data_IF_540348923755
#
_entry.id   IF_540348923755
#
_cell.length_a   1.000
_cell.length_b   1.000
_cell.length_c   1.000
_cell.angle_alpha   90.00
_cell.angle_beta   90.00
_cell.angle_gamma   90.00
#
_symmetry.space_group_name_H-M   'P 1'
#
loop_
_entity.id
_entity.type
_entity.pdbx_description
1 polymer ?
#
# COMPACT_ATOMS: atom_id res chain seq x y z
N UNK A 1 -55.87 -19.99 -31.61
CA UNK A 1 -55.28 -18.85 -32.43
C UNK A 1 -54.40 -18.25 -31.87
N UNK A 2 -53.51 -17.14 -32.16
CA UNK A 2 -52.07 -17.88 -32.75
C UNK A 2 -51.60 -17.89 -31.84
N UNK A 3 -50.27 -18.72 -32.09
CA UNK A 3 -48.50 -19.41 -31.39
C UNK A 3 -47.91 -18.14 -31.81
N UNK A 4 -46.48 -17.46 -31.53
CA UNK A 4 -45.13 -17.28 -32.27
C UNK A 4 -44.38 -17.40 -30.91
N UNK A 5 -43.41 -17.97 -31.49
CA UNK A 5 -42.31 -18.65 -30.94
C UNK A 5 -40.72 -17.48 -31.62
N UNK A 6 -39.87 -17.40 -30.37
CA UNK A 6 -38.62 -17.40 -30.31
C UNK A 6 -37.57 -16.28 -29.69
N UNK A 7 -36.51 -16.94 -29.28
CA UNK A 7 -35.49 -16.75 -28.25
C UNK A 7 -34.48 -15.61 -28.98
N UNK A 8 -33.10 -15.54 -27.67
CA UNK A 8 -32.79 -14.02 -27.88
C UNK A 8 -31.38 -13.71 -28.56
N UNK A 9 -30.82 -12.90 -28.54
CA UNK A 9 -29.74 -12.34 -28.71
C UNK A 9 -28.99 -11.17 -27.74
N UNK A 10 -27.64 -11.45 -27.08
CA UNK A 10 -26.55 -10.65 -26.86
C UNK A 10 -26.45 -9.50 -26.72
N UNK A 11 -26.51 -8.27 -26.20
CA UNK A 11 -24.47 -7.63 -26.01
C UNK A 11 -24.38 -6.63 -24.85
N UNK A 12 -23.36 -7.09 -23.86
CA UNK A 12 -22.38 -6.23 -23.12
C UNK A 12 -22.75 -4.46 -22.56
N UNK A 13 -22.67 -4.07 -21.96
CA UNK A 13 -21.41 -3.11 -20.75
C UNK A 13 -21.42 -2.83 -19.58
N UNK A 14 -20.11 -3.32 -18.98
CA UNK A 14 -20.36 -3.05 -17.45
C UNK A 14 -20.18 -1.43 -17.66
N UNK A 15 -20.66 -0.69 -16.45
CA UNK A 15 -20.91 0.69 -16.50
C UNK A 15 -19.82 1.18 -15.43
N UNK A 16 -18.94 1.14 -15.74
CA UNK A 16 -17.17 1.72 -15.15
C UNK A 16 -17.95 2.88 -14.01
N UNK A 17 -18.12 3.49 -12.61
CA UNK A 17 -18.52 4.43 -12.39
C UNK A 17 -17.35 5.71 -12.41
N UNK A 18 -17.27 7.03 -12.49
CA UNK A 18 -16.43 7.93 -12.86
C UNK A 18 -15.76 8.27 -11.48
N UNK A 19 -15.02 8.55 -10.79
CA UNK A 19 -14.01 9.27 -9.72
C UNK A 19 -14.32 10.68 -9.89
N UNK A 20 -14.68 11.71 -10.90
CA UNK A 20 -14.52 12.80 -11.33
C UNK A 20 -15.24 13.93 -9.66
N UNK A 21 -16.26 12.89 -9.02
CA UNK A 21 -16.71 13.72 -7.95
C UNK A 21 -15.31 14.19 -6.45
N UNK A 22 -14.84 12.98 -6.35
CA UNK A 22 -14.14 13.56 -4.96
C UNK A 22 -13.80 14.65 -5.02
N UNK A 23 -12.86 15.25 -5.80
CA UNK A 23 -11.89 16.06 -6.19
C UNK A 23 -11.75 17.39 -6.05
N UNK A 24 -13.48 18.09 -5.65
CA UNK A 24 -14.00 19.27 -4.72
C UNK A 24 -14.06 19.78 -3.62
N UNK A 25 -13.55 18.90 -2.56
CA UNK A 25 -13.60 19.95 -1.07
C UNK A 25 -12.46 19.90 -0.41
N UNK A 26 -11.72 20.82 -0.96
CA UNK A 26 -10.35 20.51 0.30
C UNK A 26 -10.30 22.26 0.56
N UNK A 27 -10.73 22.74 1.57
CA UNK A 27 -10.35 24.24 1.88
C UNK A 27 -10.93 23.94 3.34
N UNK A 28 -9.45 25.03 4.21
CA UNK A 28 -8.43 24.42 5.76
C UNK A 28 -9.32 25.45 6.73
N UNK A 29 -9.70 25.87 7.92
CA UNK A 29 -8.14 25.92 8.54
C UNK A 29 -8.80 25.00 10.22
N UNK A 30 -7.80 25.31 11.60
CA UNK A 30 -7.23 25.71 11.81
C UNK A 30 -6.16 25.06 13.27
N UNK A 31 -4.97 25.32 13.59
CA UNK A 31 -5.02 25.06 15.37
C UNK A 31 -3.92 24.30 15.82
N UNK A 32 -2.13 25.25 16.16
CA UNK A 32 -1.25 24.93 16.60
C UNK A 32 -0.46 23.01 16.90
N UNK A 33 0.63 23.13 17.16
CA UNK A 33 1.63 22.24 17.99
C UNK A 33 2.44 21.14 17.04
N UNK A 34 3.26 21.41 16.30
CA UNK A 34 4.44 20.86 15.80
C UNK A 34 4.95 21.83 14.66
N UNK A 35 5.84 21.85 14.26
CA UNK A 35 6.68 22.35 12.70
C UNK A 35 6.40 21.38 11.76
N UNK A 36 5.46 21.03 11.33
CA UNK A 36 5.10 20.29 9.90
C UNK A 36 5.05 21.20 8.98
N UNK A 37 5.25 20.58 7.72
CA UNK A 37 5.92 21.37 6.83
C UNK A 37 4.15 21.85 6.84
N UNK A 38 4.27 23.03 5.73
CA UNK A 38 2.74 23.72 5.60
C UNK A 38 2.12 23.07 4.22
N UNK A 39 3.04 22.26 3.14
CA UNK A 39 2.83 21.68 2.00
C UNK A 39 2.39 20.51 2.36
N UNK A 40 2.95 19.69 3.66
CA UNK A 40 2.49 18.41 3.68
C UNK A 40 1.36 17.85 3.43
N UNK A 41 1.08 17.09 2.29
CA UNK A 41 -0.37 16.56 2.04
C UNK A 41 -0.80 16.34 3.87
N UNK A 42 -1.95 16.47 3.85
CA UNK A 42 -3.34 15.69 4.81
C UNK A 42 -3.28 14.35 4.43
N UNK A 43 -2.73 13.67 3.94
CA UNK A 43 -2.84 12.54 3.23
C UNK A 43 -2.56 10.98 3.62
N UNK A 44 -3.32 10.42 3.46
CA UNK A 44 -2.76 8.83 3.82
C UNK A 44 -1.92 8.44 2.85
N UNK A 45 -1.32 7.23 2.76
CA UNK A 45 -0.40 6.60 2.13
C UNK A 45 -0.87 5.51 1.72
N UNK A 46 -1.90 5.14 1.80
CA UNK A 46 -2.71 4.11 1.11
C UNK A 46 -4.20 4.50 0.14
N UNK A 47 -4.05 3.97 -0.78
CA UNK A 47 -4.79 4.41 -2.09
C UNK A 47 -4.35 5.40 -3.36
N UNK A 48 -2.85 5.83 -2.32
CA UNK A 48 -2.37 7.10 -3.62
C UNK A 48 -1.38 6.92 -4.36
N UNK A 49 -0.80 7.37 -5.65
CA UNK A 49 0.23 6.85 -6.14
C UNK A 49 1.52 7.42 -4.96
N UNK A 50 2.24 5.88 -5.36
CA UNK A 50 3.62 5.87 -4.69
C UNK A 50 4.92 7.13 -4.43
N UNK A 51 4.45 7.73 -6.15
CA UNK A 51 5.42 8.60 -5.67
C UNK A 51 5.00 9.88 -5.42
N UNK A 52 4.04 10.04 -4.39
CA UNK A 52 3.49 11.07 -3.79
C UNK A 52 3.66 10.47 -2.19
N UNK A 53 3.71 9.35 -1.99
CA UNK A 53 3.45 8.91 -0.53
C UNK A 53 4.87 8.96 -0.09
N UNK A 54 6.11 8.31 -0.62
CA UNK A 54 7.39 8.70 -0.15
C UNK A 54 7.85 10.15 -0.42
N UNK A 55 7.36 11.68 -1.19
CA UNK A 55 7.84 12.34 -0.53
C UNK A 55 7.71 12.79 0.99
N UNK A 56 7.15 12.10 1.73
CA UNK A 56 6.81 12.23 3.17
C UNK A 56 6.88 11.14 4.11
N UNK A 57 6.40 9.65 3.57
CA UNK A 57 6.32 8.55 4.00
C UNK A 57 7.31 7.49 3.56
N UNK A 58 8.36 8.17 3.70
CA UNK A 58 9.51 7.00 3.26
C UNK A 58 10.60 7.01 4.31
N UNK A 59 11.48 5.84 4.46
CA UNK A 59 12.91 5.81 4.98
C UNK A 59 13.94 5.88 3.92
N UNK A 60 15.04 5.66 3.93
CA UNK A 60 15.84 5.17 3.61
C UNK A 60 16.60 3.80 3.73
N UNK A 61 16.99 3.04 2.60
CA UNK A 61 17.91 1.73 2.59
C UNK A 61 19.09 1.45 2.05
N UNK A 62 19.75 0.95 2.75
CA UNK A 62 20.60 0.64 2.05
C UNK A 62 21.06 -1.20 2.55
N UNK A 63 22.05 -1.33 1.39
CA UNK A 63 22.10 -2.85 1.08
C UNK A 63 23.98 -3.18 1.33
N UNK A 64 24.05 -4.57 1.52
CA UNK A 64 26.00 -4.86 1.36
C UNK A 64 26.06 -5.86 -0.27
N UNK A 65 26.59 -5.31 -0.84
CA UNK A 65 26.68 -6.16 -2.06
C UNK A 65 28.15 -7.39 -1.47
N UNK A 66 28.13 -8.44 -2.69
CA UNK A 66 29.05 -9.12 -2.72
C UNK A 66 30.67 -9.11 -2.56
N UNK A 67 30.42 -8.28 -2.30
CA UNK A 67 32.11 -7.32 -2.29
C UNK A 67 32.49 -6.73 -0.45
N UNK A 68 30.97 -6.94 -0.22
CA UNK A 68 30.71 -7.14 1.48
C UNK A 68 31.14 -5.50 1.68
N UNK A 69 30.57 -4.29 1.06
CA UNK A 69 31.09 -3.26 0.56
C UNK A 69 29.42 -2.75 1.34
N UNK A 70 29.67 -1.73 2.19
CA UNK A 70 27.88 -0.87 3.02
C UNK A 70 27.64 -0.05 1.69
N UNK A 71 26.37 0.12 1.15
CA UNK A 71 25.85 0.85 0.04
C UNK A 71 24.73 1.54 1.21
N UNK A 72 24.92 2.57 1.81
CA UNK A 72 24.37 3.05 3.32
C UNK A 72 23.46 4.19 2.48
N UNK A 73 23.18 4.21 1.33
CA UNK A 73 21.62 5.19 0.48
C UNK A 73 21.74 4.49 -0.63
N UNK A 74 21.34 3.35 -0.90
CA UNK A 74 20.48 3.03 -1.87
C UNK A 74 19.33 3.12 -2.29
N UNK A 75 18.46 3.54 -1.55
CA UNK A 75 17.68 4.75 -2.02
C UNK A 75 16.28 4.70 -1.16
N UNK A 76 15.06 5.07 -1.52
CA UNK A 76 14.11 5.22 -0.34
C UNK A 76 12.89 4.52 -0.61
N UNK A 77 12.18 3.51 0.02
CA UNK A 77 10.98 2.89 0.39
C UNK A 77 10.08 3.25 1.26
N UNK A 78 8.62 3.37 0.79
CA UNK A 78 7.78 3.49 2.15
C UNK A 78 8.08 2.68 3.34
N UNK A 79 7.54 3.80 4.21
CA UNK A 79 7.59 3.50 5.62
C UNK A 79 6.76 2.46 6.02
N UNK A 80 6.13 1.92 5.42
CA UNK A 80 4.74 0.74 5.66
C UNK A 80 5.66 -0.92 5.20
N UNK A 81 6.55 -0.71 4.26
CA UNK A 81 7.38 -1.18 3.30
C UNK A 81 8.49 -1.88 4.38
N UNK A 82 9.33 -1.12 4.72
CA UNK A 82 9.85 -1.27 5.74
C UNK A 82 9.47 -1.91 7.03
N UNK A 83 9.27 -1.16 7.62
CA UNK A 83 8.82 -1.79 8.94
C UNK A 83 7.78 -2.80 8.84
N UNK A 84 7.15 -3.45 7.52
CA UNK A 84 7.15 -4.44 7.23
C UNK A 84 7.57 -5.74 7.32
N UNK A 85 8.56 -5.11 5.99
CA UNK A 85 9.65 -6.03 6.20
C UNK A 85 10.59 -6.76 6.47
N UNK A 86 10.89 -5.54 7.15
CA UNK A 86 11.93 -5.67 8.62
C UNK A 86 11.42 -6.36 9.60
N UNK A 87 9.94 -6.37 10.31
CA UNK A 87 9.55 -7.00 10.98
C UNK A 87 9.34 -9.10 10.76
N UNK A 88 9.14 -9.24 9.30
CA UNK A 88 8.59 -10.29 8.62
C UNK A 88 9.95 -10.89 8.58
N UNK A 89 11.06 -10.05 8.06
CA UNK A 89 12.58 -10.66 8.11
C UNK A 89 13.05 -11.30 9.22
N UNK A 90 12.47 -10.51 10.12
CA UNK A 90 13.01 -10.69 11.57
C UNK A 90 12.07 -12.40 11.96
N UNK A 91 11.12 -12.42 12.07
CA UNK A 91 10.29 -13.19 12.92
C UNK A 91 9.20 -14.19 12.14
N UNK A 92 9.21 -14.17 10.95
CA UNK A 92 8.17 -14.45 9.78
C UNK A 92 9.17 -15.72 9.36
N UNK A 93 10.24 -15.90 8.73
CA UNK A 93 11.09 -16.43 7.63
C UNK A 93 10.54 -17.89 8.22
N UNK A 94 10.31 -18.82 9.39
CA UNK A 94 9.74 -20.01 9.84
C UNK A 94 8.60 -20.62 9.92
N UNK A 95 7.72 -18.93 9.84
CA UNK A 95 6.15 -19.19 10.46
C UNK A 95 5.44 -19.55 9.02
N UNK A 96 4.82 -21.30 9.16
CA UNK A 96 4.12 -21.54 8.08
C UNK A 96 3.29 -20.71 7.61
N UNK A 97 3.21 -20.78 6.31
CA UNK A 97 1.91 -20.11 5.74
C UNK A 97 1.90 -18.60 5.42
N UNK A 98 3.24 -18.24 6.26
CA UNK A 98 3.27 -16.51 5.41
C UNK A 98 3.10 -16.28 4.13
N UNK A 99 2.40 -15.01 4.24
CA UNK A 99 1.41 -14.24 3.31
C UNK A 99 0.11 -15.14 2.56
N UNK A 100 0.34 -16.78 2.72
CA UNK A 100 -0.62 -17.34 2.39
C UNK A 100 -2.15 -17.31 3.17
N UNK A 101 -1.55 -17.37 4.33
CA UNK A 101 -2.58 -17.21 6.24
C UNK A 101 -3.00 -15.96 6.17
N UNK A 102 -4.30 -15.42 6.18
CA UNK A 102 -4.79 -14.19 6.47
C UNK A 102 -4.66 -13.61 8.24
N UNK A 103 -4.07 -12.18 8.18
CA UNK A 103 -3.84 -11.65 9.40
C UNK A 103 -5.38 -11.31 10.02
N UNK A 104 -5.85 -10.96 11.69
CA UNK A 104 -6.95 -11.02 11.77
C UNK A 104 -7.35 -9.03 11.91
N UNK A 105 -8.26 -9.10 10.96
CA UNK A 105 -8.99 -8.26 10.51
C UNK A 105 -8.93 -6.73 11.28
N UNK A 106 -9.66 -7.16 12.19
CA UNK A 106 -9.45 -6.21 13.21
C UNK A 106 -8.13 -5.15 13.53
N UNK A 107 -6.79 -6.44 13.75
CA UNK A 107 -5.55 -5.75 13.96
C UNK A 107 -5.18 -5.08 12.43
N UNK A 108 -5.12 -5.69 11.60
CA UNK A 108 -4.76 -5.38 10.16
C UNK A 108 -5.59 -3.68 9.99
N UNK A 109 -6.56 -3.57 10.74
CA UNK A 109 -7.41 -1.97 10.13
C UNK A 109 -7.01 -1.30 10.92
N UNK A 110 -6.05 -1.74 12.21
CA UNK A 110 -5.85 -0.75 13.22
C UNK A 110 -4.68 -0.28 12.58
N UNK A 111 -3.34 -1.29 12.11
CA UNK A 111 -2.45 -1.15 11.42
C UNK A 111 -2.52 0.00 10.22
N UNK A 112 -3.62 -0.03 9.41
CA UNK A 112 -3.50 0.54 8.17
C UNK A 112 -3.69 1.92 8.83
N UNK A 113 -4.80 2.15 9.32
CA UNK A 113 -4.79 3.38 10.60
C UNK A 113 -3.47 3.85 10.95
N UNK A 114 -2.65 3.58 11.52
CA UNK A 114 -1.40 3.98 11.93
C UNK A 114 -0.74 3.99 11.05
N UNK A 115 -0.24 3.77 9.98
CA UNK A 115 0.55 3.88 8.86
C UNK A 115 -0.57 4.66 7.70
N UNK A 116 -1.30 5.24 7.34
CA UNK A 116 -2.05 6.20 6.82
C UNK A 116 -2.34 7.82 7.87
N UNK A 117 -1.95 7.51 9.02
CA UNK A 117 -1.72 8.95 9.64
C UNK A 117 -0.65 9.99 9.71
N UNK A 118 -0.38 11.04 9.42
CA UNK A 118 0.89 11.82 9.84
C UNK A 118 0.89 12.11 11.53
N UNK A 119 0.13 11.65 12.56
CA UNK A 119 -0.16 11.81 13.78
C UNK A 119 0.78 10.50 14.51
N UNK A 120 0.83 9.76 13.56
CA UNK A 120 1.58 8.22 14.24
C UNK A 120 2.81 8.41 13.25
N UNK A 121 3.43 9.21 12.95
CA UNK A 121 4.72 9.42 11.91
C UNK A 121 4.33 8.66 10.91
N UNK A 122 3.39 8.01 10.58
CA UNK A 122 3.34 6.78 9.77
C UNK A 122 3.52 5.38 9.79
N UNK A 123 3.47 5.33 11.06
CA UNK A 123 3.69 4.16 11.64
C UNK A 123 6.04 3.55 11.71
N UNK A 124 6.27 4.68 11.94
CA UNK A 124 7.75 4.78 12.00
C UNK A 124 8.04 4.54 13.43
N UNK A 125 7.54 4.84 14.10
CA UNK A 125 7.67 4.50 15.57
C UNK A 125 6.75 3.02 16.21
N UNK A 126 5.84 2.48 15.46
CA UNK A 126 5.00 1.81 15.77
C UNK A 126 6.29 0.41 16.30
N UNK A 127 5.22 0.14 17.20
CA UNK A 127 5.89 -0.86 18.47
C UNK A 127 4.54 -2.22 17.81
N UNK A 128 5.41 -3.26 17.78
CA UNK A 128 4.97 -4.72 17.18
C UNK A 128 3.86 -5.48 18.13
N UNK A 129 4.40 -5.30 19.44
CA UNK A 129 3.33 -5.71 20.61
C UNK A 129 2.11 -6.40 20.23
N UNK A 130 1.41 -7.39 20.49
CA UNK A 130 0.35 -7.47 20.30
C UNK A 130 -0.35 -7.65 18.63
N UNK A 131 0.79 -7.86 17.46
CA UNK A 131 0.23 -7.97 16.21
C UNK A 131 1.48 -9.28 15.88
N UNK A 132 0.74 -10.02 14.82
CA UNK A 132 1.73 -11.07 14.29
C UNK A 132 2.05 -10.58 13.02
N UNK A 133 3.07 -11.78 12.66
CA UNK A 133 3.80 -11.85 11.45
C UNK A 133 2.67 -12.41 10.08
N UNK A 134 1.70 -12.83 10.68
CA UNK A 134 0.60 -12.67 9.10
C UNK A 134 -0.46 -11.53 9.18
N UNK A 135 -0.46 -10.86 10.47
CA UNK A 135 -0.56 -9.40 10.47
C UNK A 135 -0.37 -8.49 9.62
N UNK A 136 1.28 -8.06 9.92
CA UNK A 136 2.13 -7.26 8.81
C UNK A 136 2.16 -8.10 7.79
N UNK A 137 2.34 -9.31 7.12
CA UNK A 137 2.41 -9.82 5.70
C UNK A 137 1.03 -9.47 5.12
N UNK A 138 -0.54 -9.11 5.70
CA UNK A 138 -1.55 -9.44 5.15
C UNK A 138 -1.68 -7.29 4.92
N UNK A 139 -1.01 -6.49 6.05
CA UNK A 139 -0.89 -5.30 5.74
C UNK A 139 0.13 -5.17 4.59
N UNK A 140 0.89 -5.96 4.47
CA UNK A 140 2.00 -5.24 3.62
C UNK A 140 1.17 -5.66 1.69
N UNK A 141 0.72 -6.90 1.79
CA UNK A 141 -0.42 -7.41 0.68
C UNK A 141 -1.49 -6.32 0.45
N UNK A 142 -1.88 -5.80 1.43
CA UNK A 142 -3.27 -4.62 1.20
C UNK A 142 -2.59 -3.39 0.30
N UNK A 143 -1.24 -2.76 1.02
CA UNK A 143 -0.75 -1.66 0.92
C UNK A 143 -0.27 -1.96 -0.93
N UNK A 144 -0.08 -3.05 -1.36
CA UNK A 144 0.67 -2.81 -2.43
C UNK A 144 -0.65 -3.01 -3.52
N UNK A 145 -1.80 -4.28 -3.17
CA UNK A 145 -2.77 -3.93 -3.94
C UNK A 145 -3.96 -2.93 -3.60
N UNK A 146 -3.86 -1.52 -2.96
CA UNK A 146 -4.00 -0.27 -2.59
C UNK A 146 -3.27 0.69 -3.52
N UNK A 147 -2.06 0.28 -4.12
CA UNK A 147 -1.57 1.16 -5.29
C UNK A 147 -2.30 1.54 -6.35
N UNK A 148 -2.74 2.77 -6.79
CA UNK A 148 -3.41 2.86 -8.10
C UNK A 148 -3.01 2.73 -9.01
N UNK A 149 -1.52 2.56 -9.41
CA UNK A 149 -0.60 1.93 -9.73
C UNK A 149 -0.07 0.60 -9.51
N UNK A 150 -0.42 -0.58 -10.41
CA UNK A 150 0.45 -1.85 -9.41
C UNK A 150 1.76 -1.70 -9.66
N UNK A 151 2.71 -1.99 -8.67
CA UNK A 151 4.23 -1.95 -8.73
C UNK A 151 4.98 -2.98 -9.43
N UNK A 152 4.55 -3.43 -10.50
CA UNK A 152 4.85 -3.70 -11.92
C UNK A 152 3.72 -2.80 -12.78
N UNK A 153 4.66 -1.63 -13.12
CA UNK A 153 3.13 -1.06 -13.93
C UNK A 153 3.30 -1.83 -15.70
N UNK A 154 1.72 -1.09 -15.64
CA UNK A 154 0.95 -1.87 -16.72
C UNK A 154 2.09 -1.66 -18.35
N UNK A 155 2.99 -1.07 -18.37
CA UNK A 155 4.04 -0.73 -19.64
C UNK A 155 5.02 -1.71 -19.60
N UNK A 156 5.31 -2.57 -18.44
CA UNK A 156 6.55 -3.37 -18.50
C UNK A 156 5.60 -4.56 -18.31
N UNK A 157 4.46 -4.80 -18.19
CA UNK A 157 3.68 -6.19 -17.71
C UNK A 157 3.96 -7.05 -18.62
N UNK A 158 3.75 -7.01 -19.91
CA UNK A 158 4.23 -8.06 -20.95
C UNK A 158 5.74 -8.21 -20.86
N UNK A 159 7.09 -7.26 -20.87
CA UNK A 159 8.05 -7.69 -20.54
C UNK A 159 8.60 -8.33 -19.72
N UNK A 160 7.83 -8.20 -18.44
CA UNK A 160 7.87 -8.67 -17.35
C UNK A 160 7.47 -10.45 -17.29
N UNK A 161 6.24 -10.16 -18.12
CA UNK A 161 5.59 -11.88 -18.22
C UNK A 161 6.62 -12.53 -18.99
N UNK A 162 7.27 -12.19 -20.16
CA UNK A 162 7.98 -13.01 -21.79
C UNK A 162 9.44 -13.73 -20.99
N UNK A 163 9.56 -13.09 -19.89
CA UNK A 163 11.01 -13.49 -18.84
C UNK A 163 10.81 -14.39 -17.86
N UNK A 164 9.88 -15.12 -17.70
CA UNK A 164 9.28 -16.49 -16.52
C UNK A 164 8.82 -17.11 -17.39
#
# INVERSE_FOLDING_TARGET
MKRSNSNPTSSSLSKRRSFRGWLKRVTIPNGNGRKVDPNMPKGGVFGIPLSMSIKYAKTTVGYIDDDNIRHTKAGAIPIVVAKCGSFLKKNGLATEGIFRISGSIKRVNALEFIFDQSTSNYGLDLNWDGYTVHDAASLLRRYLNKLPDPVIPFDYYQQFRDVM
#
